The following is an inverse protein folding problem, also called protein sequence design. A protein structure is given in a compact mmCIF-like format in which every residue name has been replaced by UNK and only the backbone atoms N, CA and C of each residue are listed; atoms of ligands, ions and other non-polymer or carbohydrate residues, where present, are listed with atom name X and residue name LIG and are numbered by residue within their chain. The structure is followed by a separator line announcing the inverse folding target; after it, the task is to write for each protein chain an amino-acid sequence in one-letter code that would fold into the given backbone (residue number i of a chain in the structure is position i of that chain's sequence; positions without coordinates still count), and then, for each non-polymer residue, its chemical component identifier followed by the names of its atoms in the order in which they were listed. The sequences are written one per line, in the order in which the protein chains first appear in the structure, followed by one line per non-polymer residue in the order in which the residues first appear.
data_IF_473465273218
#
_entry.id   IF_473465273218
#
_cell.length_a   1.000
_cell.length_b   1.000
_cell.length_c   1.000
_cell.angle_alpha   90.00
_cell.angle_beta   90.00
_cell.angle_gamma   90.00
#
_symmetry.space_group_name_H-M   'P 1'
#
loop_
_entity.id
_entity.type
_entity.pdbx_description
1 polymer ?
#
# COMPACT_ATOMS: atom_id res chain seq x y z
N UNK A 1 -7.02 18.18 10.11
CA UNK A 1 -7.02 17.14 10.54
C UNK A 1 -6.72 15.66 9.66
N UNK A 2 -7.48 14.77 10.22
CA UNK A 2 -6.79 13.49 9.32
C UNK A 2 -7.81 13.41 7.80
N UNK A 3 -9.11 14.02 8.41
CA UNK A 3 -9.96 13.99 7.05
C UNK A 3 -9.62 14.86 5.98
N UNK A 4 -8.65 16.28 6.42
CA UNK A 4 -8.50 16.83 5.47
C UNK A 4 -6.88 16.21 4.74
N UNK A 5 -6.13 15.61 5.49
CA UNK A 5 -4.72 14.77 5.28
C UNK A 5 -5.55 14.16 3.78
N UNK A 6 -6.24 13.00 4.22
CA UNK A 6 -6.85 12.12 3.46
C UNK A 6 -7.03 12.72 2.64
N UNK A 7 -8.41 13.73 2.52
CA UNK A 7 -9.19 14.78 1.26
C UNK A 7 -7.84 15.03 -0.07
N UNK A 8 -6.63 16.07 0.73
CA UNK A 8 -5.18 16.37 0.25
C UNK A 8 -4.48 15.25 -0.50
N UNK A 9 -4.45 13.90 -0.11
CA UNK A 9 -3.65 12.65 -0.53
C UNK A 9 -4.39 12.45 -1.47
N UNK A 10 -5.32 12.48 -1.73
CA UNK A 10 -6.04 11.18 -2.58
C UNK A 10 -6.21 12.62 -3.73
N UNK A 11 -6.62 13.89 -3.52
CA UNK A 11 -6.46 14.93 -4.99
C UNK A 11 -5.45 15.00 -5.44
N UNK A 12 -3.80 14.64 -4.59
CA UNK A 12 -2.45 14.48 -5.04
C UNK A 12 -2.61 13.19 -5.90
N UNK A 13 -2.56 12.32 -5.46
CA UNK A 13 -2.84 11.27 -6.18
C UNK A 13 -3.31 10.84 -7.77
N UNK A 14 -4.44 11.27 -7.54
CA UNK A 14 -5.28 12.03 -8.45
C UNK A 14 -5.10 12.73 -9.76
N UNK A 15 -4.19 13.72 -9.37
CA UNK A 15 -2.90 14.71 -10.28
C UNK A 15 -2.03 13.85 -10.86
N UNK A 16 -1.75 13.07 -10.05
CA UNK A 16 -0.44 12.19 -11.08
C UNK A 16 -0.36 11.56 -12.56
N UNK A 17 0.21 12.49 -13.54
CA UNK A 17 -0.09 11.74 -14.78
C UNK A 17 0.97 11.41 -15.01
N UNK A 18 1.85 10.29 -15.25
CA UNK A 18 3.01 9.48 -15.83
C UNK A 18 3.18 7.89 -16.22
N UNK A 19 4.06 7.92 -16.95
CA UNK A 19 4.03 6.44 -18.08
C UNK A 19 5.60 5.59 -17.60
N UNK A 20 5.01 4.24 -17.42
CA UNK A 20 6.73 3.32 -16.98
C UNK A 20 7.42 4.02 -15.74
N UNK A 21 6.16 4.00 -15.06
CA UNK A 21 7.19 4.34 -14.05
C UNK A 21 6.36 3.32 -12.47
N UNK A 22 7.12 3.99 -11.66
CA UNK A 22 6.93 2.62 -9.93
C UNK A 22 5.92 4.22 -9.52
N UNK A 23 5.39 3.69 -8.55
CA UNK A 23 4.87 5.08 -7.70
C UNK A 23 4.62 4.19 -6.70
N UNK A 24 5.46 4.63 -5.42
CA UNK A 24 5.44 4.18 -3.86
C UNK A 24 4.34 5.21 -3.08
N UNK A 25 3.30 4.83 -2.84
CA UNK A 25 2.77 5.50 -1.84
C UNK A 25 2.78 5.92 -0.05
N UNK A 26 2.09 6.53 0.09
CA UNK A 26 2.12 6.52 1.87
C UNK A 26 1.17 5.22 2.03
N UNK A 27 1.06 4.42 3.43
CA UNK A 27 0.23 3.57 3.15
C UNK A 27 -1.20 4.12 3.40
N UNK A 28 -1.42 5.59 3.72
CA UNK A 28 -2.88 5.89 3.91
C UNK A 28 -3.55 6.25 2.72
N UNK A 29 -2.87 6.20 1.73
CA UNK A 29 -3.61 6.49 0.22
C UNK A 29 -4.39 5.69 -0.17
N UNK A 30 -4.99 4.68 0.49
CA UNK A 30 -6.01 3.60 0.93
C UNK A 30 -7.20 4.19 1.54
N UNK A 31 -7.36 4.93 2.39
CA UNK A 31 -8.25 5.67 3.02
C UNK A 31 -9.32 6.73 1.84
N UNK A 32 -9.09 7.39 0.28
CA UNK A 32 -9.29 7.50 -0.88
C UNK A 32 -10.24 6.69 -1.61
N UNK A 33 -11.20 6.43 -1.68
CA UNK A 33 -11.54 5.66 -3.08
C UNK A 33 -11.64 6.13 -4.21
N UNK A 34 -11.42 7.54 -4.19
CA UNK A 34 -11.16 8.30 -5.76
C UNK A 34 -9.90 7.85 -5.96
N UNK A 35 -9.10 7.96 -5.21
CA UNK A 35 -7.43 8.28 -5.94
C UNK A 35 -7.24 6.49 -5.97
N UNK A 36 -7.67 5.27 -5.22
CA UNK A 36 -7.87 4.41 -5.83
C UNK A 36 -8.29 3.84 -6.97
N UNK A 37 -9.20 4.28 -6.77
CA UNK A 37 -9.48 3.81 -8.88
C UNK A 37 -8.90 4.10 -9.38
N UNK A 38 -8.76 5.52 -9.52
CA UNK A 38 -7.63 6.36 -10.41
C UNK A 38 -6.37 5.60 -10.80
N UNK A 39 -5.78 5.02 -9.57
CA UNK A 39 -4.39 4.13 -9.68
C UNK A 39 -4.55 3.01 -10.04
N UNK A 40 -5.81 2.29 -9.75
CA UNK A 40 -6.24 1.21 -10.85
C UNK A 40 -6.61 1.36 -11.82
N UNK A 41 -7.33 2.12 -12.61
CA UNK A 41 -7.01 2.33 -14.03
C UNK A 41 -6.58 2.83 -14.60
N UNK A 42 -5.21 3.27 -13.98
CA UNK A 42 -4.21 3.86 -15.17
C UNK A 42 -3.00 3.11 -14.74
N UNK A 43 -2.84 1.73 -14.01
CA UNK A 43 -1.92 1.06 -13.44
C UNK A 43 -2.44 -0.35 -12.39
N UNK A 44 -1.08 -0.89 -11.98
CA UNK A 44 -1.03 -1.64 -11.30
C UNK A 44 -0.97 -1.69 -9.60
N UNK A 45 -1.87 -2.14 -9.14
CA UNK A 45 -2.27 -1.54 -7.66
C UNK A 45 -1.37 -3.38 -6.79
N UNK A 46 -0.10 -2.65 -6.19
CA UNK A 46 0.39 -4.20 -5.19
C UNK A 46 0.40 -3.72 -4.04
N UNK A 47 0.10 -5.07 -3.62
CA UNK A 47 -0.18 -4.36 -2.27
C UNK A 47 1.04 -5.84 -1.36
N UNK A 48 1.82 -4.92 -0.95
CA UNK A 48 2.79 -5.52 -0.38
C UNK A 48 2.68 -6.47 1.35
N UNK A 49 2.65 -7.74 1.26
CA UNK A 49 2.35 -8.10 2.56
C UNK A 49 3.13 -8.35 3.23
N UNK A 50 3.24 -7.61 5.04
CA UNK A 50 4.06 -8.59 5.68
C UNK A 50 3.17 -8.30 7.14
N UNK A 51 3.45 -9.52 7.70
CA UNK A 51 2.86 -10.36 9.54
C UNK A 51 3.87 -9.33 10.03
N UNK A 52 1.75 -9.21 11.07
CA UNK A 52 2.23 -7.95 12.21
C UNK A 52 3.83 -8.24 12.70
N UNK A 53 3.55 -8.96 13.05
CA UNK A 53 5.05 -9.27 14.14
C UNK A 53 6.74 -8.85 13.37
N UNK A 54 6.04 -9.13 12.22
CA UNK A 54 7.93 -8.31 11.63
C UNK A 54 7.59 -6.57 11.48
N UNK A 55 6.40 -5.96 11.67
CA UNK A 55 6.30 -5.11 11.03
C UNK A 55 6.47 -4.34 12.38
N UNK A 56 6.54 -5.00 13.35
CA UNK A 56 5.86 -4.51 14.84
C UNK A 56 7.71 -4.18 15.21
N UNK A 57 8.41 -4.72 14.60
CA UNK A 57 9.76 -4.75 14.77
C UNK A 57 10.48 -3.92 13.47
N UNK A 58 10.10 -3.19 12.95
CA UNK A 58 10.30 -2.15 12.24
C UNK A 58 9.74 -0.85 12.32
N UNK A 59 8.64 -0.99 12.85
CA UNK A 59 7.69 0.18 13.06
C UNK A 59 7.90 0.90 14.51
N UNK A 60 8.20 1.97 14.38
CA UNK A 60 8.63 2.34 16.23
C UNK A 60 7.60 2.55 16.96
N UNK A 61 7.53 3.72 17.21
CA UNK A 61 6.00 4.41 18.04
C UNK A 61 5.48 5.23 17.05
N UNK A 62 3.79 4.47 17.10
CA UNK A 62 2.95 5.13 15.73
C UNK A 62 2.75 6.82 16.00
N UNK A 63 2.23 6.81 17.87
CA UNK A 63 2.25 8.45 17.39
C UNK A 63 3.24 9.51 17.10
N UNK A 64 4.63 8.77 17.40
CA UNK A 64 5.89 9.80 17.02
C UNK A 64 5.78 9.47 15.40
N UNK A 65 5.56 8.74 14.69
CA UNK A 65 5.63 8.79 13.32
C UNK A 65 4.10 9.24 12.38
N UNK A 66 3.14 9.74 13.56
CA UNK A 66 1.95 10.77 12.77
C UNK A 66 1.41 9.61 11.79
N UNK A 67 1.01 8.59 12.46
CA UNK A 67 0.15 7.78 11.29
C UNK A 67 -1.05 7.94 11.45
N UNK A 68 -1.73 7.81 9.88
CA UNK A 68 -3.10 8.40 9.64
C UNK A 68 -4.04 7.16 10.11
N UNK A 69 -4.66 7.39 11.00
CA UNK A 69 -6.19 6.33 10.76
C UNK A 69 -7.37 6.87 11.14
N UNK A 70 -8.26 6.04 10.52
CA UNK A 70 -10.09 6.57 11.08
C UNK A 70 -10.39 6.07 12.48
N UNK A 71 -9.95 5.32 13.08
CA UNK A 71 -10.48 4.42 14.30
C UNK A 71 -9.80 5.22 15.39
N UNK A 72 -9.10 5.98 15.33
CA UNK A 72 -8.45 6.46 16.46
C UNK A 72 -7.33 5.57 16.89
N UNK A 73 -6.38 4.85 16.12
CA UNK A 73 -5.65 3.37 16.57
C UNK A 73 -4.49 4.19 17.75
N UNK A 74 -4.19 3.36 18.11
CA UNK A 74 -3.17 3.75 19.17
C UNK A 74 -2.11 2.84 18.93
N UNK A 75 -2.48 1.73 18.37
CA UNK A 75 -1.21 0.40 18.61
C UNK A 75 -1.21 0.08 16.98
N UNK A 76 0.46 -0.57 16.58
CA UNK A 76 0.65 -1.45 15.30
C UNK A 76 -0.55 -2.21 15.21
N UNK A 77 -1.09 -3.10 15.85
CA UNK A 77 -2.63 -3.96 15.42
C UNK A 77 -3.62 -3.10 15.40
N UNK A 78 -3.86 -2.12 16.10
CA UNK A 78 -5.17 -1.40 15.41
C UNK A 78 -5.37 -0.86 14.27
N UNK A 79 -4.20 -0.52 13.59
CA UNK A 79 -3.99 0.06 12.41
C UNK A 79 -3.77 -1.08 11.28
N UNK A 80 -3.13 -2.53 11.50
CA UNK A 80 -2.97 -3.61 10.81
C UNK A 80 -4.19 -3.82 10.53
N UNK A 81 -5.27 -3.75 11.78
CA UNK A 81 -6.57 -4.72 11.00
C UNK A 81 -7.31 -3.51 10.53
N UNK A 82 -6.83 -2.41 10.93
CA UNK A 82 -8.16 -1.57 10.13
C UNK A 82 -7.70 -1.32 8.14
N UNK A 83 -6.39 -1.56 8.11
CA UNK A 83 -6.00 -1.31 6.99
C UNK A 83 -5.62 -2.34 6.07
N UNK A 84 -5.39 -3.47 6.32
CA UNK A 84 -5.49 -4.52 5.82
C UNK A 84 -6.45 -5.24 4.87
N UNK A 85 -7.75 -5.32 5.53
CA UNK A 85 -8.89 -5.29 4.18
C UNK A 85 -8.75 -4.17 3.27
N UNK A 86 -8.51 -2.66 3.43
CA UNK A 86 -8.32 -1.96 2.23
C UNK A 86 -7.33 -2.31 1.49
N UNK A 87 -6.18 -2.57 1.85
CA UNK A 87 -5.02 -3.01 0.55
C UNK A 87 -5.61 -4.12 0.14
N UNK A 88 -6.23 -5.31 0.52
CA UNK A 88 -6.84 -6.40 0.36
C UNK A 88 -7.87 -6.04 -1.02
N UNK A 89 -8.91 -4.71 -0.62
CA UNK A 89 -9.72 -4.74 -1.43
C UNK A 89 -9.25 -3.84 -2.91
N UNK A 90 -8.21 -2.98 -2.48
CA UNK A 90 -7.56 -2.39 -4.00
C UNK A 90 -6.45 -3.20 -4.78
N UNK A 91 -5.73 -3.70 -3.73
CA UNK A 91 -4.83 -4.64 -4.76
C UNK A 91 -5.46 -5.78 -6.04
N UNK A 92 -4.64 -5.24 -7.21
CA UNK A 92 -4.73 -6.55 -8.22
C UNK A 92 -4.05 -7.43 -7.89
N UNK A 93 -2.72 -7.41 -7.43
CA UNK A 93 -1.50 -8.28 -6.79
C UNK A 93 -1.24 -8.30 -5.69
N UNK A 94 -1.05 -9.46 -4.86
CA UNK A 94 -0.78 -9.08 -3.89
C UNK A 94 0.78 -9.89 -3.43
N UNK A 95 1.99 -9.70 -2.76
CA UNK A 95 3.15 -10.25 -2.80
C UNK A 95 2.98 -10.28 -0.85
N UNK A 96 3.20 -11.98 -1.10
CA UNK A 96 3.73 -12.14 0.53
C UNK A 96 4.97 -12.00 1.11
N UNK A 97 5.94 -11.28 1.73
CA UNK A 97 6.67 -11.72 2.34
C UNK A 97 7.13 -12.55 3.56
N UNK A 98 6.27 -12.64 4.12
CA UNK A 98 6.23 -13.83 4.98
C UNK A 98 7.53 -14.59 5.08
N UNK A 99 8.25 -14.58 5.84
CA UNK A 99 9.42 -15.30 5.94
C UNK A 99 11.01 -14.89 5.20
N UNK A 100 10.69 -13.52 4.73
CA UNK A 100 11.44 -12.84 3.47
C UNK A 100 12.87 -12.21 4.63
N UNK A 101 13.76 -12.62 3.96
CA UNK A 101 15.00 -10.85 4.35
C UNK A 101 14.44 -9.97 2.95
N UNK A 102 15.14 -8.61 3.38
CA UNK A 102 15.14 -7.61 2.73
C UNK A 102 15.53 -7.81 1.12
N UNK A 103 16.44 -8.44 1.38
CA UNK A 103 16.74 -8.95 -0.13
C UNK A 103 16.01 -10.03 -0.55
N UNK A 104 15.33 -10.77 -0.39
CA UNK A 104 14.68 -11.82 -0.97
C UNK A 104 12.96 -11.19 -1.44
N UNK A 105 12.61 -10.33 -0.33
CA UNK A 105 11.62 -9.44 -0.87
C UNK A 105 11.68 -8.37 -1.98
N UNK A 106 13.30 -8.15 -2.55
CA UNK A 106 13.19 -7.32 -3.63
C UNK A 106 12.90 -8.27 -4.99
N UNK A 107 13.48 -9.33 -4.40
CA UNK A 107 13.58 -10.78 -5.82
C UNK A 107 11.98 -11.20 -6.01
N UNK A 108 11.41 -11.13 -4.76
CA UNK A 108 10.21 -11.86 -4.96
C UNK A 108 9.01 -10.83 -5.57
N UNK A 109 9.11 -9.71 -5.62
CA UNK A 109 8.34 -8.60 -5.87
C UNK A 109 8.98 -8.42 -7.72
N UNK A 110 9.77 -8.45 -7.84
CA UNK A 110 10.39 -8.48 -9.42
C UNK A 110 9.48 -9.31 -10.02
N UNK A 111 9.99 -10.47 -8.98
CA UNK A 111 9.56 -12.12 -10.24
C UNK A 111 8.04 -12.33 -10.06
N UNK A 112 7.19 -11.57 -8.76
CA UNK A 112 5.93 -12.21 -9.21
C UNK A 112 5.09 -10.76 -10.28
N UNK A 113 5.74 -9.60 -10.10
CA UNK A 113 5.61 -8.78 -11.09
C UNK A 113 6.02 -9.08 -12.39
N UNK A 114 7.10 -9.76 -12.86
CA UNK A 114 7.06 -10.16 -13.75
C UNK A 114 6.36 -11.44 -14.65
N UNK A 115 5.49 -12.36 -13.64
CA UNK A 115 4.70 -13.15 -13.95
C UNK A 115 3.84 -12.77 -14.56
N UNK A 116 2.94 -11.76 -13.98
CA UNK A 116 1.92 -10.97 -13.98
C UNK A 116 1.78 -10.04 -15.45
N UNK A 117 3.02 -9.75 -15.29
CA UNK A 117 3.16 -8.75 -16.72
C UNK A 117 3.14 -9.91 -17.73
N UNK A 118 3.75 -11.15 -17.70
CA UNK A 118 3.27 -12.39 -18.96
C UNK A 118 1.98 -12.67 -19.34
N UNK A 119 1.14 -13.09 -18.26
CA UNK A 119 -0.15 -12.97 -17.97
C UNK A 119 -1.02 -12.06 -18.21
N UNK A 120 -0.83 -10.84 -18.08
CA UNK A 120 -1.62 -9.74 -18.56
C UNK A 120 -0.67 -8.83 -19.59
N UNK A 121 -0.70 -9.25 -20.73
CA UNK A 121 0.36 -8.39 -21.84
C UNK A 121 -0.39 -6.42 -21.94
N UNK A 122 -1.56 -6.21 -21.82
CA UNK A 122 -2.23 -5.36 -22.31
C UNK A 122 -2.26 -3.99 -20.91
N UNK A 123 -1.15 -4.81 -19.44
CA UNK A 123 -1.30 -3.86 -18.72
C UNK A 123 -0.15 -2.68 -19.00
#
# INVERSE_FOLDING_TARGET
GTEGFITLEGKVLQSIYTNQAVISTGGSAVYSDDAMQYLKSTGIVIYLHHQLDVLAQRVGNLVTRGVVCHSGCTTLEDLYEERCPLYEKYADLTVDFTGCSVEQCSEKLLKTVQAYLKEHPNC
#
